data_IF_142709681028
#
_entry.id   IF_142709681028
#
_cell.length_a   1.000
_cell.length_b   1.000
_cell.length_c   1.000
_cell.angle_alpha   90.00
_cell.angle_beta   90.00
_cell.angle_gamma   90.00
#
_symmetry.space_group_name_H-M   'P 1'
#
loop_
_entity.id
_entity.type
_entity.pdbx_description
1 polymer ?
#
# COMPACT_ATOMS: atom_id res chain seq x y z
N UNK A 1 -57.98 -35.26 -27.27
CA UNK A 1 -56.84 -36.65 -27.00
C UNK A 1 -55.69 -36.46 -27.62
N UNK A 2 -54.93 -35.86 -28.79
CA UNK A 2 -54.02 -36.11 -29.07
C UNK A 2 -53.03 -35.07 -28.77
N UNK A 3 -53.69 -33.44 -28.71
CA UNK A 3 -52.61 -32.48 -28.24
C UNK A 3 -52.69 -33.09 -27.06
N UNK A 4 -53.60 -33.68 -26.08
CA UNK A 4 -52.98 -33.89 -24.51
C UNK A 4 -51.87 -35.31 -24.29
N UNK A 5 -51.62 -36.23 -25.17
CA UNK A 5 -50.79 -37.03 -25.21
C UNK A 5 -49.37 -36.62 -25.41
N UNK A 6 -49.53 -35.24 -26.67
CA UNK A 6 -48.27 -34.92 -26.65
C UNK A 6 -47.56 -33.95 -25.72
N UNK A 7 -48.68 -33.34 -24.86
CA UNK A 7 -48.10 -32.19 -23.71
C UNK A 7 -47.56 -33.36 -22.93
N UNK A 8 -48.25 -34.42 -22.55
CA UNK A 8 -48.00 -35.72 -21.47
C UNK A 8 -46.33 -35.90 -21.95
N UNK A 9 -46.06 -36.47 -23.07
CA UNK A 9 -44.60 -36.81 -23.78
C UNK A 9 -43.67 -35.88 -23.51
N UNK A 10 -44.02 -34.27 -24.09
CA UNK A 10 -42.90 -33.62 -23.62
C UNK A 10 -42.96 -33.16 -22.24
N UNK A 11 -43.75 -33.03 -21.34
CA UNK A 11 -43.37 -33.04 -19.87
C UNK A 11 -42.28 -34.47 -19.39
N UNK A 12 -42.45 -35.99 -19.69
CA UNK A 12 -41.82 -36.46 -19.48
C UNK A 12 -40.49 -36.68 -19.80
N UNK A 13 -40.24 -36.34 -21.24
CA UNK A 13 -39.32 -35.90 -21.90
C UNK A 13 -38.24 -34.62 -21.29
N UNK A 14 -39.30 -33.57 -20.78
CA UNK A 14 -37.88 -32.59 -19.86
C UNK A 14 -37.70 -33.07 -18.25
N UNK A 15 -38.87 -33.68 -17.57
CA UNK A 15 -38.79 -34.38 -16.35
C UNK A 15 -36.80 -35.37 -16.66
N UNK A 16 -36.69 -36.51 -17.60
CA UNK A 16 -35.45 -37.40 -18.06
C UNK A 16 -34.52 -36.20 -18.10
N UNK A 17 -34.63 -35.34 -18.98
CA UNK A 17 -33.07 -34.58 -19.44
C UNK A 17 -32.94 -33.62 -17.95
N UNK A 18 -33.81 -33.38 -16.86
CA UNK A 18 -33.48 -32.86 -15.66
C UNK A 18 -33.03 -33.82 -14.62
N UNK A 19 -33.53 -35.06 -14.44
CA UNK A 19 -32.66 -35.52 -13.80
C UNK A 19 -31.72 -36.57 -14.46
N UNK A 20 -31.17 -36.48 -15.67
CA UNK A 20 -29.86 -36.67 -16.54
C UNK A 20 -28.58 -35.68 -15.97
N UNK A 21 -29.20 -34.41 -16.17
CA UNK A 21 -28.38 -33.35 -16.16
C UNK A 21 -28.03 -33.44 -14.41
N UNK A 22 -28.91 -33.09 -13.41
CA UNK A 22 -28.40 -33.42 -11.91
C UNK A 22 -27.78 -34.88 -12.21
N UNK A 23 -27.66 -35.85 -12.29
CA UNK A 23 -26.88 -37.23 -12.09
C UNK A 23 -25.30 -36.50 -12.84
N UNK A 24 -25.05 -36.19 -13.22
CA UNK A 24 -24.16 -35.74 -14.30
C UNK A 24 -23.42 -34.79 -13.59
N UNK A 25 -24.07 -33.46 -13.06
CA UNK A 25 -23.91 -32.69 -11.65
C UNK A 25 -23.18 -33.24 -10.65
N UNK A 26 -23.81 -34.06 -10.46
CA UNK A 26 -24.05 -34.85 -8.44
C UNK A 26 -22.45 -36.00 -9.23
N UNK A 27 -22.18 -36.18 -10.26
CA UNK A 27 -20.89 -37.21 -10.67
C UNK A 27 -19.75 -35.83 -10.58
N UNK A 28 -20.04 -35.11 -11.61
CA UNK A 28 -18.91 -34.16 -11.64
C UNK A 28 -18.54 -33.50 -10.28
N UNK A 29 -19.55 -32.96 -9.43
CA UNK A 29 -19.20 -32.85 -8.05
C UNK A 29 -18.01 -33.96 -7.23
N UNK A 30 -18.77 -35.19 -7.62
CA UNK A 30 -17.54 -36.02 -6.46
C UNK A 30 -16.56 -35.81 -7.19
N UNK A 31 -16.25 -36.03 -8.49
CA UNK A 31 -15.05 -35.97 -9.00
C UNK A 31 -14.12 -34.93 -8.77
N UNK A 32 -14.76 -33.70 -8.46
CA UNK A 32 -13.81 -32.56 -8.06
C UNK A 32 -13.19 -32.61 -6.97
N UNK A 33 -14.76 -33.22 -5.89
CA UNK A 33 -14.56 -33.55 -4.26
C UNK A 33 -12.75 -34.70 -4.11
N UNK A 34 -12.84 -35.59 -4.63
CA UNK A 34 -11.74 -36.61 -4.64
C UNK A 34 -10.53 -35.84 -5.48
N UNK A 35 -10.52 -35.21 -6.31
CA UNK A 35 -9.35 -34.15 -6.55
C UNK A 35 -8.98 -33.52 -5.54
N UNK A 36 -10.07 -32.56 -5.01
CA UNK A 36 -9.37 -31.57 -3.92
C UNK A 36 -9.54 -32.70 -2.59
N UNK A 37 -9.17 -34.01 -2.37
CA UNK A 37 -9.22 -34.46 -1.34
C UNK A 37 -7.27 -35.09 -1.61
N UNK A 38 -7.18 -35.60 -2.56
CA UNK A 38 -5.65 -35.88 -3.20
C UNK A 38 -4.65 -35.05 -3.57
N UNK A 39 -5.22 -33.64 -3.56
CA UNK A 39 -4.22 -32.17 -3.80
C UNK A 39 -3.87 -32.21 -2.46
N UNK A 40 -5.29 -32.08 -1.15
CA UNK A 40 -5.21 -31.93 0.28
C UNK A 40 -3.69 -32.86 0.86
N UNK A 41 -4.04 -33.91 0.44
CA UNK A 41 -3.08 -35.13 1.03
C UNK A 41 -1.72 -34.73 0.61
N UNK A 42 -1.32 -34.58 -0.62
CA UNK A 42 -0.26 -34.12 -1.50
C UNK A 42 0.37 -32.86 -0.77
N UNK A 43 -0.65 -31.66 -0.71
CA UNK A 43 0.02 -30.44 -0.03
C UNK A 43 0.21 -30.67 1.56
N UNK A 44 -0.36 -31.94 2.63
CA UNK A 44 0.05 -31.62 3.61
C UNK A 44 1.46 -32.87 3.83
N UNK A 45 1.25 -33.56 2.64
CA UNK A 45 3.10 -34.44 3.18
C UNK A 45 3.88 -33.37 2.39
N UNK A 46 3.95 -32.24 1.55
CA UNK A 46 4.73 -31.34 0.69
C UNK A 46 5.80 -30.72 2.04
N UNK A 47 7.18 -30.70 2.44
CA UNK A 47 7.64 -30.27 3.28
C UNK A 47 8.14 -29.19 3.04
N UNK A 48 7.35 -28.29 2.10
CA UNK A 48 7.74 -26.59 1.82
C UNK A 48 8.73 -26.75 0.78
N UNK A 49 8.47 -25.59 0.59
CA UNK A 49 9.12 -25.00 -1.04
C UNK A 49 10.80 -24.57 -0.55
N UNK A 50 11.96 -24.96 -1.08
CA UNK A 50 13.60 -24.64 -0.58
C UNK A 50 13.40 -22.92 -0.80
N UNK A 51 14.86 -22.74 -0.23
CA UNK A 51 14.71 -21.63 0.45
C UNK A 51 15.33 -20.51 -1.59
N UNK A 52 15.60 -21.31 -1.88
CA UNK A 52 15.68 -20.68 -3.63
C UNK A 52 14.40 -19.82 -3.79
N UNK A 53 13.63 -20.78 -3.73
CA UNK A 53 11.89 -20.60 -4.27
C UNK A 53 11.34 -19.53 -2.96
N UNK A 54 11.88 -19.74 -1.64
CA UNK A 54 11.46 -18.24 -0.86
C UNK A 54 11.89 -16.96 -1.18
N UNK A 55 13.63 -17.16 -1.51
CA UNK A 55 13.92 -15.83 -2.13
C UNK A 55 13.68 -14.89 -2.78
N UNK A 56 13.25 -16.12 -4.33
CA UNK A 56 12.30 -15.86 -5.65
C UNK A 56 11.03 -15.04 -5.40
N UNK A 57 10.49 -15.96 -4.42
CA UNK A 57 8.85 -15.60 -4.03
C UNK A 57 9.29 -13.63 -3.08
N UNK A 58 10.25 -13.69 -2.59
CA UNK A 58 10.17 -12.26 -1.65
C UNK A 58 10.17 -11.66 -2.72
N UNK A 59 11.42 -11.82 -3.70
CA UNK A 59 11.87 -10.74 -4.75
C UNK A 59 10.20 -10.42 -5.91
N UNK A 60 9.76 -11.67 -5.78
CA UNK A 60 8.51 -11.42 -6.63
C UNK A 60 7.12 -10.42 -6.14
N UNK A 61 7.24 -10.58 -4.29
CA UNK A 61 6.57 -9.82 -3.99
C UNK A 61 6.81 -8.70 -3.55
N UNK A 62 7.80 -7.98 -3.91
CA UNK A 62 8.30 -7.17 -3.25
C UNK A 62 8.04 -6.23 -4.85
N UNK A 63 8.50 -6.92 -5.84
CA UNK A 63 8.77 -6.17 -6.71
C UNK A 63 6.99 -6.05 -7.63
N UNK A 64 6.09 -6.50 -7.29
CA UNK A 64 4.41 -6.73 -7.16
C UNK A 64 4.01 -5.31 -6.69
N UNK A 65 4.29 -5.50 -5.51
CA UNK A 65 3.82 -3.84 -4.48
C UNK A 65 4.43 -3.28 -5.29
N UNK A 66 5.72 -2.58 -5.30
CA UNK A 66 6.15 -1.95 -6.35
C UNK A 66 5.48 -1.70 -7.60
N UNK A 67 5.90 -1.94 -8.33
CA UNK A 67 5.35 -1.96 -10.01
C UNK A 67 3.82 -1.92 -9.87
N UNK A 68 2.67 -3.01 -9.23
CA UNK A 68 1.65 -2.32 -8.59
C UNK A 68 0.74 -1.43 -8.06
N UNK A 69 1.61 -0.82 -7.06
CA UNK A 69 1.87 1.15 -7.04
C UNK A 69 2.19 1.91 -8.07
N UNK A 70 3.13 1.88 -8.95
CA UNK A 70 3.61 2.62 -9.89
C UNK A 70 2.51 2.78 -10.76
N UNK A 71 2.08 1.58 -11.62
CA UNK A 71 1.21 1.43 -12.46
C UNK A 71 -0.47 2.03 -11.84
N UNK A 72 -0.78 1.95 -10.46
CA UNK A 72 -2.03 2.38 -9.63
C UNK A 72 -1.58 4.03 -10.12
N UNK A 73 -0.71 4.87 -9.79
CA UNK A 73 -0.66 6.11 -8.96
C UNK A 73 -0.23 6.80 -10.65
N UNK A 74 0.63 6.21 -11.62
CA UNK A 74 1.21 6.81 -12.66
C UNK A 74 -0.31 7.07 -13.93
N UNK A 75 -1.10 6.36 -13.87
CA UNK A 75 -2.30 6.03 -14.55
C UNK A 75 -3.35 7.05 -14.17
N UNK A 76 -3.40 8.27 -14.08
CA UNK A 76 -4.28 8.86 -14.23
C UNK A 76 -5.58 8.44 -15.17
N UNK A 77 -5.00 7.56 -16.42
CA UNK A 77 -5.39 7.23 -17.24
C UNK A 77 -4.94 5.67 -17.83
N UNK A 78 -6.10 4.77 -17.54
CA UNK A 78 -5.92 3.39 -18.23
C UNK A 78 -4.97 2.67 -17.85
N UNK A 79 -5.05 1.47 -17.18
CA UNK A 79 -4.29 -0.17 -17.41
C UNK A 79 -3.93 -0.04 -18.77
N UNK A 80 -3.24 0.32 -19.42
CA UNK A 80 -2.88 0.69 -20.74
C UNK A 80 -1.54 0.06 -20.94
N UNK A 81 -1.09 -1.41 -21.08
CA UNK A 81 0.08 -1.47 -20.82
C UNK A 81 0.84 -1.14 -22.16
N UNK A 82 -0.20 -1.00 -23.51
CA UNK A 82 0.91 -0.10 -24.18
C UNK A 82 1.36 1.19 -23.67
N UNK A 83 0.83 2.09 -23.46
CA UNK A 83 1.10 3.53 -22.72
C UNK A 83 2.41 3.35 -22.03
N UNK A 84 2.95 2.38 -21.07
CA UNK A 84 4.17 1.79 -20.52
C UNK A 84 5.30 2.20 -21.87
N UNK A 85 4.76 1.35 -22.93
CA UNK A 85 5.79 1.50 -24.18
C UNK A 85 5.83 2.86 -25.12
N UNK A 86 5.11 4.00 -24.85
CA UNK A 86 4.72 4.83 -25.37
C UNK A 86 5.17 6.02 -24.92
N UNK A 87 5.28 6.11 -23.32
CA UNK A 87 5.51 7.54 -23.05
C UNK A 87 7.30 6.64 -22.84
N UNK A 88 8.02 7.78 -23.63
CA UNK A 88 9.07 8.10 -23.86
C UNK A 88 9.61 8.49 -22.74
N UNK A 89 10.35 7.61 -21.38
CA UNK A 89 11.01 8.15 -20.52
C UNK A 89 10.62 7.20 -19.07
N UNK A 90 9.47 6.47 -19.19
CA UNK A 90 8.90 5.19 -18.31
C UNK A 90 10.23 4.38 -17.66
N UNK A 91 10.97 3.96 -18.71
CA UNK A 91 12.14 3.55 -18.36
C UNK A 91 13.51 4.18 -18.33
N UNK A 92 13.92 5.32 -18.44
CA UNK A 92 15.00 6.00 -17.90
C UNK A 92 15.53 5.46 -17.10
N UNK A 93 17.08 5.86 -16.71
CA UNK A 93 18.12 4.92 -15.77
C UNK A 93 17.41 6.16 -14.56
N UNK A 94 16.38 6.88 -14.28
CA UNK A 94 16.52 7.56 -13.32
C UNK A 94 14.88 7.44 -13.05
N UNK A 95 14.20 6.24 -13.76
CA UNK A 95 12.43 5.60 -13.34
C UNK A 95 13.25 3.81 -12.45
N UNK A 96 14.28 3.30 -13.28
CA UNK A 96 14.96 2.41 -12.16
C UNK A 96 15.50 2.71 -11.07
N UNK A 97 16.64 3.53 -10.98
CA UNK A 97 16.54 4.07 -9.50
C UNK A 97 15.70 4.15 -8.76
N UNK A 98 14.82 5.04 -8.95
CA UNK A 98 13.48 5.20 -8.17
C UNK A 98 12.53 3.75 -7.77
N UNK A 99 12.47 2.75 -8.88
CA UNK A 99 12.28 1.36 -8.66
C UNK A 99 12.86 0.63 -7.44
N UNK A 100 14.08 0.34 -7.81
CA UNK A 100 14.80 0.71 -6.55
C UNK A 100 15.18 0.50 -5.79
N UNK A 101 15.08 1.86 -5.02
CA UNK A 101 14.89 2.77 -3.83
C UNK A 101 13.31 2.44 -3.39
N UNK A 102 12.29 2.27 -4.00
CA UNK A 102 11.21 2.00 -4.01
C UNK A 102 11.15 0.13 -3.05
N UNK A 103 11.83 -0.68 -4.26
CA UNK A 103 12.19 -2.00 -3.42
C UNK A 103 12.51 -2.39 -2.56
N UNK A 104 13.92 -1.44 -2.51
CA UNK A 104 14.56 -1.14 -0.96
C UNK A 104 13.66 -0.86 0.50
N UNK A 105 12.88 -0.12 0.04
CA UNK A 105 11.93 0.55 1.26
C UNK A 105 10.75 -0.89 1.25
N UNK A 106 10.34 -1.22 0.25
CA UNK A 106 9.42 -2.69 0.75
C UNK A 106 10.04 -3.29 1.41
N UNK A 107 10.89 -4.13 1.09
CA UNK A 107 12.01 -5.14 1.68
C UNK A 107 12.44 -4.78 2.79
N UNK A 108 12.58 -3.58 3.21
CA UNK A 108 13.15 -3.66 4.44
C UNK A 108 11.94 -3.74 5.68
N UNK A 109 10.64 -3.27 5.10
CA UNK A 109 9.32 -3.32 5.98
C UNK A 109 9.23 -4.60 6.25
N UNK A 110 9.34 -5.72 4.81
CA UNK A 110 9.56 -6.83 5.27
C UNK A 110 10.27 -7.75 5.81
N UNK A 111 11.58 -7.57 5.98
CA UNK A 111 12.53 -7.96 6.78
C UNK A 111 12.05 -7.60 7.94
N UNK A 112 12.04 -6.63 8.59
CA UNK A 112 11.17 -6.05 10.17
C UNK A 112 10.70 -6.76 10.44
N UNK A 113 9.30 -7.10 9.43
CA UNK A 113 8.06 -7.81 10.16
C UNK A 113 9.03 -9.20 10.03
N UNK A 114 9.64 -9.49 9.13
CA UNK A 114 10.11 -11.03 9.64
C UNK A 114 11.42 -11.14 10.83
N UNK A 115 11.74 -10.21 11.12
CA UNK A 115 12.54 -10.09 12.57
C UNK A 115 11.91 -10.23 13.63
N UNK A 116 10.23 -9.84 13.70
CA UNK A 116 9.59 -9.64 14.65
C UNK A 116 8.67 -11.02 14.16
N UNK A 117 7.87 -11.52 13.77
CA UNK A 117 7.45 -12.57 13.58
C UNK A 117 7.65 -14.03 13.32
N UNK A 118 8.66 -13.52 12.91
CA UNK A 118 9.88 -15.39 12.63
C UNK A 118 9.39 -15.88 11.15
N UNK A 119 8.81 -15.73 10.74
CA UNK A 119 7.84 -16.10 9.58
C UNK A 119 7.88 -15.40 8.18
N UNK A 120 8.17 -16.16 7.15
CA UNK A 120 7.91 -15.05 5.75
C UNK A 120 6.61 -15.05 4.97
N UNK A 121 5.91 -15.63 5.59
CA UNK A 121 4.32 -15.60 5.20
C UNK A 121 3.84 -14.42 5.36
N UNK A 122 3.55 -14.24 6.62
CA UNK A 122 3.07 -12.88 7.37
C UNK A 122 3.12 -11.72 6.87
N UNK A 123 4.60 -11.65 7.32
CA UNK A 123 5.42 -10.33 6.67
C UNK A 123 5.10 -9.55 5.20
N UNK A 124 5.03 -10.27 4.18
CA UNK A 124 4.68 -10.52 2.78
C UNK A 124 2.91 -10.02 2.84
N UNK A 125 2.49 -11.00 3.52
CA UNK A 125 0.93 -10.32 3.80
C UNK A 125 0.72 -9.22 3.94
N UNK A 126 1.15 -8.66 5.21
CA UNK A 126 1.02 -7.43 5.67
C UNK A 126 1.43 -6.33 4.69
N UNK A 127 2.65 -6.55 4.56
CA UNK A 127 3.18 -5.73 3.53
C UNK A 127 2.15 -5.18 2.49
N UNK A 128 2.00 -5.96 1.82
CA UNK A 128 0.55 -5.95 0.97
C UNK A 128 -0.55 -5.28 1.32
N UNK A 129 -1.21 -5.84 2.79
CA UNK A 129 -1.69 -4.66 3.05
C UNK A 129 -1.93 -3.42 3.36
N UNK A 130 -0.61 -2.89 3.98
CA UNK A 130 -0.02 -1.89 4.18
C UNK A 130 -0.13 -1.01 3.14
N UNK A 131 0.74 -1.19 1.96
CA UNK A 131 0.67 -0.62 1.12
C UNK A 131 -0.63 -0.60 -0.08
N UNK A 132 -1.59 -1.58 0.32
CA UNK A 132 -2.84 -1.23 -0.41
C UNK A 132 -3.98 -0.12 0.56
N UNK A 133 -3.64 -0.36 1.79
CA UNK A 133 -4.53 0.75 2.54
C UNK A 133 -3.60 2.08 2.21
N UNK A 134 -2.66 2.23 1.96
CA UNK A 134 -2.01 3.34 1.52
C UNK A 134 -2.45 4.10 0.29
N UNK A 135 -2.98 3.00 -0.51
CA UNK A 135 -2.72 3.54 -1.55
C UNK A 135 -4.61 3.63 -2.13
N UNK A 136 -5.00 2.88 -1.37
CA UNK A 136 -6.28 3.43 -1.28
C UNK A 136 -7.14 4.65 -0.54
N UNK A 137 -5.85 4.73 0.73
CA UNK A 137 -6.49 6.15 1.21
C UNK A 137 -6.11 7.69 0.62
N UNK A 138 -4.41 7.13 0.04
CA UNK A 138 -4.46 8.05 -1.39
C UNK A 138 -5.55 8.64 -2.03
N UNK A 139 -6.19 7.51 -2.90
CA UNK A 139 -7.27 7.37 -4.24
C UNK A 139 -8.54 8.59 -3.30
N UNK A 140 -9.16 7.83 -2.04
CA UNK A 140 -10.30 8.73 -1.54
C UNK A 140 -9.96 9.87 -1.38
N UNK A 141 -8.58 10.49 -0.58
CA UNK A 141 -7.80 11.91 -0.15
C UNK A 141 -7.66 12.94 -1.61
N UNK A 142 -7.18 12.13 -2.30
CA UNK A 142 -7.65 13.09 -3.81
C UNK A 142 -8.75 13.17 -4.04
N UNK A 143 -9.40 12.13 -4.35
CA UNK A 143 -11.01 12.58 -4.94
C UNK A 143 -11.68 13.31 -3.84
N UNK A 144 -11.73 13.62 -2.97
CA UNK A 144 -12.39 14.54 -1.94
C UNK A 144 -11.98 15.97 -2.08
N UNK A 145 -10.48 16.19 -1.87
CA UNK A 145 -9.52 17.25 -1.94
C UNK A 145 -8.90 17.66 -2.75
N UNK A 146 -8.70 17.03 -3.88
CA UNK A 146 -7.95 17.35 -4.66
C UNK A 146 -6.37 17.37 -4.70
N UNK A 147 -5.98 17.00 -3.41
CA UNK A 147 -4.28 16.45 -2.83
C UNK A 147 -4.21 15.35 -2.76
N UNK A 148 -2.84 14.46 -2.74
CA UNK A 148 -2.53 13.22 -2.55
C UNK A 148 -2.63 13.07 -0.34
N UNK A 149 -2.77 11.95 -0.36
CA UNK A 149 -2.59 11.46 1.21
C UNK A 149 -1.18 11.57 1.56
N UNK A 150 -0.89 12.37 2.61
CA UNK A 150 0.25 12.24 3.96
C UNK A 150 -0.06 11.91 4.57
N UNK A 151 1.12 11.43 5.14
CA UNK A 151 1.63 11.05 6.88
C UNK A 151 0.85 11.46 7.61
N UNK A 152 1.48 12.70 7.27
CA UNK A 152 0.23 14.07 8.75
C UNK A 152 -1.11 13.99 8.98
N UNK A 153 -1.77 13.41 7.73
CA UNK A 153 -3.31 13.05 7.38
C UNK A 153 -3.53 11.96 8.21
N UNK A 154 -2.69 11.36 8.81
CA UNK A 154 -3.24 9.89 9.84
C UNK A 154 -3.51 10.44 11.09
N UNK A 155 -3.25 12.01 11.63
CA UNK A 155 -3.18 12.08 12.90
C UNK A 155 -4.27 13.13 12.99
N UNK A 156 -4.98 13.64 11.48
CA UNK A 156 -6.21 14.23 11.12
C UNK A 156 -7.14 13.51 11.11
N UNK A 157 -7.58 12.45 11.62
CA UNK A 157 -7.92 11.21 10.70
C UNK A 157 -9.46 11.60 11.34
N UNK A 158 -9.17 11.95 13.08
CA UNK A 158 -10.87 12.15 13.81
C UNK A 158 -11.32 13.37 13.10
N UNK A 159 -10.77 14.25 12.70
CA UNK A 159 -11.15 15.76 11.98
C UNK A 159 -11.59 15.16 10.74
N UNK A 160 -11.17 14.09 9.79
CA UNK A 160 -11.34 13.91 8.15
C UNK A 160 -12.32 12.95 8.58
N UNK A 161 -12.90 12.38 9.35
CA UNK A 161 -14.42 11.13 9.61
C UNK A 161 -15.43 12.30 10.01
N UNK A 162 -15.34 12.96 10.82
CA UNK A 162 -16.24 14.09 10.62
C UNK A 162 -16.41 15.02 9.93
N UNK A 163 -15.71 15.04 8.57
CA UNK A 163 -16.19 15.92 7.28
C UNK A 163 -16.83 15.43 6.62
N UNK A 164 -16.08 13.66 6.42
CA UNK A 164 -16.85 12.62 5.86
C UNK A 164 -18.37 12.12 5.71
N UNK A 165 -19.03 12.26 7.31
CA UNK A 165 -20.51 12.18 7.75
C UNK A 165 -21.39 13.37 6.17
N UNK A 166 -22.00 12.68 5.51
CA UNK A 166 -22.63 13.10 4.00
C UNK A 166 -22.34 13.62 2.57
N UNK A 167 -20.91 12.73 2.43
CA UNK A 167 -19.93 12.96 1.00
C UNK A 167 -19.77 11.39 0.89
N UNK A 168 -20.30 11.23 -0.56
CA UNK A 168 -20.78 9.94 -1.14
C UNK A 168 -19.37 9.78 -1.77
N UNK A 169 -18.74 8.62 -1.37
CA UNK A 169 -17.41 7.91 -1.51
C UNK A 169 -17.45 7.08 -2.94
N UNK A 170 -17.19 7.67 -3.73
CA UNK A 170 -17.01 6.83 -4.97
C UNK A 170 -15.61 5.84 -5.32
N UNK A 171 -16.16 4.56 -5.68
CA UNK A 171 -14.82 3.73 -5.64
C UNK A 171 -14.41 3.47 -6.98
N UNK A 172 -13.54 4.17 -7.36
CA UNK A 172 -13.13 3.92 -9.52
C UNK A 172 -12.87 2.70 -10.06
N UNK A 173 -13.50 1.99 -11.12
CA UNK A 173 -13.16 0.64 -11.93
C UNK A 173 -11.38 0.16 -11.41
N UNK A 174 -10.70 1.30 -11.29
CA UNK A 174 -9.52 0.85 -11.36
C UNK A 174 -9.03 0.55 -9.91
N UNK A 175 -9.43 1.49 -8.69
CA UNK A 175 -9.19 0.91 -7.29
C UNK A 175 -9.45 -0.67 -7.25
N UNK A 176 -11.27 -0.68 -7.69
CA UNK A 176 -11.79 -2.02 -7.41
C UNK A 176 -10.65 -2.84 -8.25
N UNK A 177 -10.06 -3.16 -9.25
CA UNK A 177 -9.40 -3.77 -9.89
C UNK A 177 -8.21 -3.90 -9.37
N UNK A 178 -7.31 -3.08 -8.60
CA UNK A 178 -6.12 -2.45 -7.75
C UNK A 178 -6.31 -3.80 -6.69
N UNK A 179 -7.49 -3.60 -6.07
CA UNK A 179 -7.71 -4.37 -4.68
C UNK A 179 -8.06 -6.04 -4.95
N UNK A 180 -8.51 -5.73 -6.17
CA UNK A 180 -8.84 -7.44 -6.66
C UNK A 180 -7.64 -8.51 -6.56
N UNK A 181 -6.93 -7.57 -7.82
CA UNK A 181 -5.55 -8.52 -8.10
C UNK A 181 -4.72 -8.31 -6.78
N UNK A 182 -4.23 -7.51 -6.00
CA UNK A 182 -3.66 -7.66 -4.65
C UNK A 182 -4.44 -8.61 -3.87
N UNK A 183 -5.85 -9.03 -3.74
CA UNK A 183 -6.36 -9.80 -2.99
C UNK A 183 -5.91 -11.31 -3.72
N UNK A 184 -5.49 -11.38 -4.95
CA UNK A 184 -5.39 -12.91 -5.52
C UNK A 184 -3.94 -13.33 -5.14
N UNK A 185 -3.24 -12.13 -5.10
CA UNK A 185 -1.57 -12.57 -4.81
C UNK A 185 -1.50 -12.87 -3.22
N UNK A 186 -2.73 -12.12 -2.33
CA UNK A 186 -2.29 -12.70 -0.86
C UNK A 186 -2.96 -14.28 -1.03
N UNK A 187 -3.98 -14.42 -1.87
CA UNK A 187 -4.49 -15.96 -1.88
C UNK A 187 -3.65 -17.01 -1.83
N UNK A 188 -2.92 -16.23 -3.31
CA UNK A 188 -1.84 -17.05 -3.44
C UNK A 188 -0.28 -16.89 -2.59
N UNK A 189 -0.13 -16.39 -1.95
CA UNK A 189 1.22 -16.73 -1.02
C UNK A 189 0.25 -17.18 0.31
N UNK A 190 -0.93 -17.35 0.64
CA UNK A 190 -1.56 -18.24 1.70
C UNK A 190 -1.46 -19.55 1.08
N UNK A 191 -1.51 -20.16 0.05
CA UNK A 191 -1.29 -21.25 -0.45
C UNK A 191 -0.34 -21.84 -0.38
N UNK A 192 0.91 -20.40 -0.22
CA UNK A 192 2.47 -21.44 -0.54
C UNK A 192 2.96 -22.00 0.81
N UNK A 193 3.52 -22.74 0.80
CA UNK A 193 4.35 -23.95 2.09
C UNK A 193 5.63 -23.34 2.05
N UNK A 194 6.23 -22.60 3.08
CA UNK A 194 7.16 -22.05 3.26
C UNK A 194 7.56 -23.55 4.49
N UNK A 195 8.64 -23.79 4.23
CA UNK A 195 9.52 -24.73 5.12
C UNK A 195 10.05 -23.83 6.26
N UNK A 196 9.97 -24.56 7.85
CA UNK A 196 10.47 -24.20 8.60
C UNK A 196 12.02 -24.12 8.61
N UNK A 197 12.46 -23.56 8.88
CA UNK A 197 14.33 -23.65 9.41
C UNK A 197 14.20 -24.65 11.02
N UNK A 198 15.02 -25.40 10.58
CA UNK A 198 15.41 -26.32 11.77
C UNK A 198 15.50 -26.43 13.51
N UNK A 199 16.56 -25.90 13.17
CA UNK A 199 16.76 -25.36 15.01
C UNK A 199 16.70 -23.92 15.22
N UNK A 200 16.38 -24.01 16.49
CA UNK A 200 16.48 -22.36 17.43
C UNK A 200 17.06 -21.52 17.07
N UNK A 201 18.35 -21.51 17.00
CA UNK A 201 19.74 -21.13 16.57
C UNK A 201 19.63 -20.76 15.33
N UNK A 202 19.85 -21.36 14.28
CA UNK A 202 19.40 -20.64 12.66
C UNK A 202 18.19 -19.71 12.84
N UNK A 203 16.76 -19.61 13.37
CA UNK A 203 15.89 -18.95 13.50
C UNK A 203 16.41 -18.09 14.20
N UNK A 204 16.67 -18.05 15.19
CA UNK A 204 17.47 -16.53 15.57
C UNK A 204 18.33 -15.83 14.85
N UNK A 205 19.53 -16.31 14.57
CA UNK A 205 20.59 -15.62 13.81
C UNK A 205 19.71 -14.94 12.54
N UNK A 206 18.63 -16.45 11.61
CA UNK A 206 18.09 -15.62 10.54
C UNK A 206 17.37 -14.19 10.67
N UNK A 207 16.64 -13.92 11.93
CA UNK A 207 16.03 -12.84 12.01
C UNK A 207 16.94 -11.39 12.66
N UNK A 208 17.64 -11.68 13.36
CA UNK A 208 18.78 -10.32 13.63
C UNK A 208 19.54 -10.23 12.42
N UNK A 209 19.68 -11.29 11.18
CA UNK A 209 20.14 -10.68 10.03
C UNK A 209 19.83 -10.10 9.28
N UNK A 210 18.17 -10.50 8.95
CA UNK A 210 16.97 -9.78 8.43
C UNK A 210 16.93 -8.33 9.21
N UNK A 211 16.88 -8.12 10.30
CA UNK A 211 17.21 -6.91 11.09
C UNK A 211 17.92 -5.91 10.99
N UNK A 212 19.18 -6.50 10.95
CA UNK A 212 20.30 -5.35 10.42
C UNK A 212 20.40 -5.66 8.72
N UNK A 213 19.85 -5.94 8.09
CA UNK A 213 19.81 -5.94 6.42
C UNK A 213 19.01 -5.28 6.54
N UNK A 214 17.88 -5.21 6.99
CA UNK A 214 16.54 -3.92 6.69
C UNK A 214 17.05 -2.63 7.37
N UNK A 215 17.93 -2.17 8.11
CA UNK A 215 18.46 -1.33 8.61
C UNK A 215 19.80 -1.00 7.69
N UNK A 216 20.22 -1.64 6.98
CA UNK A 216 21.80 -1.13 6.34
C UNK A 216 20.55 -0.87 4.92
N UNK A 217 19.69 -1.33 4.54
CA UNK A 217 18.86 -1.27 3.13
C UNK A 217 18.63 0.06 3.08
N UNK A 218 17.53 0.63 4.44
CA UNK A 218 16.73 1.74 4.81
C UNK A 218 17.53 2.82 4.83
N UNK A 219 18.58 2.82 5.69
CA UNK A 219 19.94 3.82 5.45
C UNK A 219 20.40 4.28 4.07
N UNK A 220 20.54 2.83 3.54
CA UNK A 220 21.32 3.34 1.72
C UNK A 220 19.89 3.94 1.21
N UNK A 221 18.65 3.83 1.61
CA UNK A 221 17.51 4.22 0.29
C UNK A 221 17.24 5.59 1.27
N UNK A 222 17.77 5.73 2.27
CA UNK A 222 17.27 7.56 2.87
C UNK A 222 18.59 8.37 2.11
N UNK A 223 19.77 7.79 1.62
CA UNK A 223 21.18 8.80 1.90
C UNK A 223 21.14 9.12 0.68
N UNK A 224 20.32 8.23 -0.43
CA UNK A 224 20.39 8.85 -1.99
C UNK A 224 20.30 10.52 -2.06
N UNK A 225 20.18 10.73 -3.16
CA UNK A 225 20.63 12.61 -3.28
C UNK A 225 18.59 12.93 -4.20
N UNK A 226 18.24 11.37 -4.12
CA UNK A 226 16.70 11.76 -4.71
C UNK A 226 16.09 11.72 -3.56
N UNK A 227 16.26 11.03 -2.64
CA UNK A 227 15.30 11.06 -1.32
C UNK A 227 15.79 12.52 -0.59
N UNK A 228 16.28 12.83 -0.55
CA UNK A 228 16.78 14.02 0.28
C UNK A 228 15.91 15.15 -0.58
N UNK A 229 15.62 14.87 -1.67
CA UNK A 229 15.76 16.31 -2.64
C UNK A 229 13.61 16.18 -2.88
N UNK A 230 13.35 15.41 -2.07
CA UNK A 230 11.90 15.41 -2.51
C UNK A 230 11.26 16.99 -2.05
N UNK A 231 10.50 17.28 -2.70
CA UNK A 231 9.61 18.66 -2.60
C UNK A 231 8.12 18.41 -2.58
N UNK A 232 7.60 19.20 -2.11
CA UNK A 232 6.57 18.75 -1.20
C UNK A 232 5.20 20.05 -2.13
N UNK A 233 5.65 20.98 -2.78
CA UNK A 233 4.78 21.66 -3.25
C UNK A 233 3.76 21.40 -4.79
N UNK A 234 3.94 20.24 -5.77
CA UNK A 234 3.70 19.59 -6.32
C UNK A 234 3.74 18.06 -5.85
N UNK A 235 2.28 17.55 -4.66
CA UNK A 235 2.77 16.13 -4.45
C UNK A 235 2.66 14.78 -5.18
N UNK A 236 1.66 15.26 -5.93
CA UNK A 236 0.99 14.25 -6.70
C UNK A 236 1.46 13.64 -7.99
N UNK A 237 2.63 15.03 -8.70
CA UNK A 237 3.66 14.39 -8.74
C UNK A 237 4.81 13.82 -8.73
N UNK A 238 5.43 14.10 -7.48
CA UNK A 238 6.58 13.32 -6.25
C UNK A 238 5.67 11.79 -6.45
N UNK A 239 4.41 11.71 -6.01
CA UNK A 239 4.03 10.14 -6.07
C UNK A 239 3.85 9.42 -7.34
N UNK A 240 3.56 9.96 -8.38
CA UNK A 240 4.03 9.66 -9.83
C UNK A 240 5.24 9.07 -10.09
N UNK A 241 6.45 10.28 -10.01
CA UNK A 241 7.30 10.54 -10.01
C UNK A 241 8.50 9.44 -9.64
N UNK A 242 8.49 10.01 -8.13
CA UNK A 242 9.36 9.03 -7.09
C UNK A 242 8.76 7.92 -6.95
N UNK A 243 7.31 7.33 -6.74
CA UNK A 243 6.50 6.36 -5.88
C UNK A 243 6.57 5.99 -4.46
N UNK A 244 5.13 5.78 -4.42
CA UNK A 244 4.20 5.90 -3.52
C UNK A 244 5.37 5.47 -2.09
N UNK A 245 6.11 4.43 -2.04
CA UNK A 245 6.47 3.89 -0.82
C UNK A 245 7.74 5.20 -0.49
N UNK A 246 8.52 5.53 -1.46
CA UNK A 246 9.67 6.69 -1.18
C UNK A 246 9.24 8.09 -0.64
N UNK A 247 8.34 8.34 -1.46
CA UNK A 247 7.71 9.80 -0.82
C UNK A 247 6.84 9.70 0.10
N UNK A 248 5.80 8.36 0.66
CA UNK A 248 5.81 7.66 1.79
C UNK A 248 6.38 8.30 3.01
N UNK A 249 7.17 7.08 3.02
CA UNK A 249 8.71 7.33 4.13
C UNK A 249 9.24 8.62 4.11
N UNK A 250 9.56 9.18 3.00
CA UNK A 250 9.89 10.74 2.70
C UNK A 250 9.12 11.64 4.10
N UNK A 251 7.85 11.19 4.04
CA UNK A 251 6.74 12.33 4.12
C UNK A 251 7.17 12.02 6.52
N UNK A 252 7.00 10.53 6.24
CA UNK A 252 7.72 9.84 8.09
C UNK A 252 8.87 11.05 8.08
N UNK A 253 10.05 10.83 7.57
CA UNK A 253 11.24 11.38 8.07
C UNK A 253 11.05 12.91 8.14
N UNK A 254 10.48 13.55 7.16
CA UNK A 254 10.15 15.09 7.51
C UNK A 254 8.93 15.21 8.53
N UNK A 255 8.52 14.76 9.17
CA UNK A 255 7.16 14.68 9.95
C UNK A 255 8.26 14.57 11.54
N UNK A 256 9.41 13.98 11.67
CA UNK A 256 10.02 13.79 13.02
C UNK A 256 10.85 15.31 12.86
N UNK A 257 10.65 16.53 13.26
CA UNK A 257 11.57 17.72 12.82
C UNK A 257 12.63 17.19 13.68
N UNK A 258 13.86 17.41 13.05
CA UNK A 258 14.88 17.95 14.26
C UNK A 258 15.05 19.25 14.90
N UNK A 259 15.89 19.20 15.80
CA UNK A 259 15.85 20.54 16.50
C UNK A 259 17.03 20.91 15.49
N UNK A 260 16.61 22.84 15.26
CA UNK A 260 17.36 23.43 14.32
C UNK A 260 19.19 23.70 15.30
N UNK A 261 20.07 23.94 14.47
CA UNK A 261 21.46 23.63 15.52
C UNK A 261 21.50 25.26 16.51
N UNK A 262 22.24 24.89 17.16
CA UNK A 262 21.97 25.81 18.44
C UNK A 262 20.78 26.19 19.47
N UNK A 263 19.65 25.51 18.70
CA UNK A 263 18.39 25.61 19.56
C UNK A 263 18.17 24.89 21.17
N UNK A 264 18.09 25.75 22.12
CA UNK A 264 17.79 25.29 23.14
C UNK A 264 16.75 26.39 24.16
N UNK A 265 15.50 25.77 25.05
CA UNK A 265 14.93 26.51 25.74
C UNK A 265 15.19 27.78 26.36
N UNK A 266 16.24 27.31 26.96
CA UNK A 266 17.14 28.91 27.69
C UNK A 266 17.80 30.17 26.49
N UNK A 267 18.18 29.68 25.49
CA UNK A 267 18.51 30.65 24.00
C UNK A 267 17.29 31.08 23.23
N UNK A 268 16.06 30.33 23.67
CA UNK A 268 14.67 30.88 22.91
C UNK A 268 14.05 32.11 24.13
N UNK A 269 13.87 31.23 25.37
CA UNK A 269 13.92 32.47 26.90
C UNK A 269 14.50 33.67 26.60
N UNK A 270 15.95 33.92 26.48
CA UNK A 270 17.07 35.08 26.44
C UNK A 270 16.96 35.90 25.17
N UNK A 271 16.14 35.30 24.06
CA UNK A 271 15.94 36.13 22.97
C UNK A 271 14.39 36.80 23.07
N UNK A 272 13.51 35.99 23.90
CA UNK A 272 12.01 36.37 24.52
C UNK A 272 12.38 37.97 25.45
N UNK A 273 13.29 37.52 26.45
CA UNK A 273 13.61 38.45 26.78
C UNK A 273 13.94 40.10 26.60
N UNK A 274 14.63 39.71 25.68
CA UNK A 274 15.10 40.91 24.72
C UNK A 274 14.18 41.62 24.10
N UNK A 275 13.09 41.05 23.54
CA UNK A 275 11.89 41.64 23.23
C UNK A 275 10.92 41.94 24.00
N UNK A 276 10.61 41.62 25.21
CA UNK A 276 9.96 42.19 26.65
C UNK A 276 10.17 43.10 26.80
N UNK A 277 11.97 43.69 26.95
CA UNK A 277 12.04 45.19 27.70
C UNK A 277 12.01 45.67 26.83
N UNK A 278 12.22 45.85 25.56
CA UNK A 278 11.32 46.69 24.42
C UNK A 278 9.93 46.95 24.39
N UNK A 279 8.94 45.44 24.63
CA UNK A 279 7.71 46.33 24.84
C UNK A 279 7.21 46.85 26.32
N UNK A 280 7.84 46.60 26.94
CA UNK A 280 7.07 47.69 28.39
C UNK A 280 7.21 48.93 28.40
N UNK A 281 8.45 49.61 27.18
CA UNK A 281 8.54 50.92 27.02
C UNK A 281 7.52 51.83 26.33
N UNK A 282 6.06 50.79 25.81
CA UNK A 282 5.25 51.69 24.72
C UNK A 282 4.28 50.91 25.47
N UNK A 283 3.31 51.28 27.19
CA UNK A 283 2.23 50.57 27.14
C UNK A 283 1.43 51.65 28.05
N UNK A 284 1.42 52.90 27.53
CA UNK A 284 0.90 53.86 27.89
C UNK A 284 -0.46 54.17 27.25
N UNK A 285 -0.41 53.58 25.71
CA UNK A 285 -1.60 53.86 24.86
C UNK A 285 -2.79 52.66 25.00
N UNK A 286 -3.91 52.78 24.88
CA UNK A 286 -5.07 52.11 24.72
C UNK A 286 -4.35 50.87 23.88
N UNK A 287 -4.99 49.65 23.73
CA UNK A 287 -4.33 48.79 23.93
C UNK A 287 -6.01 48.14 22.11
N UNK A 288 -5.38 48.98 21.06
CA UNK A 288 -6.35 48.38 19.89
C UNK A 288 -6.51 46.68 19.82
N UNK A 289 -8.12 46.61 19.24
CA UNK A 289 -8.55 45.53 18.79
C UNK A 289 -7.76 44.75 17.65
N UNK A 290 -6.88 44.06 16.94
CA UNK A 290 -5.86 43.61 15.87
C UNK A 290 -7.09 42.46 15.70
N UNK A 291 -7.69 42.64 14.71
CA UNK A 291 -8.44 41.76 14.10
C UNK A 291 -7.61 41.14 12.88
N UNK A 292 -7.24 39.98 12.46
CA UNK A 292 -6.31 39.54 11.14
C UNK A 292 -7.08 38.44 10.51
N UNK A 293 -7.18 38.94 9.63
CA UNK A 293 -8.42 38.16 8.06
C UNK A 293 -7.37 37.11 7.68
N UNK A 294 -6.96 35.94 7.57
CA UNK A 294 -6.47 35.07 6.63
C UNK A 294 -7.67 35.05 5.47
N UNK A 295 -6.65 35.51 4.41
CA UNK A 295 -8.10 35.05 3.19
C UNK A 295 -7.15 34.16 1.97
N UNK A 296 -7.50 32.96 2.30
CA UNK A 296 -6.54 31.50 1.78
C UNK A 296 -6.25 31.70 0.37
N UNK A 297 -8.38 32.23 -0.13
CA UNK A 297 -8.25 31.56 -1.49
C UNK A 297 -9.11 32.72 -2.08
N UNK A 298 -8.42 33.90 -2.08
CA UNK A 298 -8.76 34.80 -3.17
C UNK A 298 -8.82 34.68 -4.64
N UNK A 299 -9.88 34.45 -4.79
CA UNK A 299 -10.13 34.43 -6.60
C UNK A 299 -10.50 36.05 -6.83
N UNK A 300 -10.13 36.92 -7.77
CA UNK A 300 -10.57 37.74 -8.07
C UNK A 300 -11.41 37.66 -9.33
N UNK A 301 -12.89 37.55 -8.99
CA UNK A 301 -13.60 37.54 -10.53
C UNK A 301 -14.03 38.31 -11.36
#
# INVERSE_FOLDING_TARGET
MKKEKLEKQEIVEKVEVKEESNKLIKKTKCKILDKFKVLKEKYKNFNGISLKFRILTLILVVLFIVLSSFIYNESGLTWDITRIAETKGTFSETSINDMLINCGFTLSIILILYAILGSLKAPMIISIIIWVLVNILNAVVTDLRGTPFTFADIFSAGTALSVLDGMEITFSARLIKYILINLLVIIGIIGLKFGKLDTKKKKIISRILSFVLAIVVLICGMSTSKFQTLNYWDLDVQYRDNGMQMVFIKQIDDFFLSKPEGYSVKKVEEILARYEDNLKTKTDKEKSNVIIIMNESFADL
#
